data_IF_989798982069
#
_entry.id   IF_989798982069
#
_cell.length_a   1.000
_cell.length_b   1.000
_cell.length_c   1.000
_cell.angle_alpha   90.00
_cell.angle_beta   90.00
_cell.angle_gamma   90.00
#
_symmetry.space_group_name_H-M   'P 1'
#
loop_
_entity.id
_entity.type
_entity.pdbx_description
1 polymer ?
#
# COMPACT_ATOMS: atom_id res chain seq x y z
N UNK A 1 17.43 7.01 -10.33
CA UNK A 1 16.30 7.81 -10.57
C UNK A 1 15.02 7.72 -9.63
N UNK A 2 14.16 8.16 -9.34
CA UNK A 2 13.12 7.81 -8.53
C UNK A 2 12.60 6.88 -9.42
N UNK A 3 11.43 5.65 -9.06
CA UNK A 3 10.50 5.03 -9.57
C UNK A 3 9.07 5.57 -8.75
N UNK A 4 8.31 5.61 -9.58
CA UNK A 4 6.96 6.06 -9.22
C UNK A 4 6.18 4.76 -9.55
N UNK A 5 5.32 4.21 -9.27
CA UNK A 5 4.35 3.03 -9.65
C UNK A 5 3.15 3.61 -8.33
N UNK A 6 1.92 3.33 -9.54
CA UNK A 6 0.34 3.09 -8.77
C UNK A 6 0.28 1.63 -8.45
N UNK A 7 0.00 1.24 -6.82
CA UNK A 7 -0.18 -0.01 -6.49
C UNK A 7 -1.71 -0.17 -7.38
N UNK A 8 -1.57 -1.66 -7.36
CA UNK A 8 -3.18 -2.48 -8.01
C UNK A 8 -4.03 -2.04 -7.25
N UNK A 9 -5.47 -1.40 -7.54
CA UNK A 9 -6.75 -1.38 -7.10
C UNK A 9 -7.81 -1.75 -7.89
N UNK A 10 -8.91 -2.61 -7.64
CA UNK A 10 -9.84 -2.74 -8.50
C UNK A 10 -11.25 -2.42 -8.24
N UNK A 11 -11.97 -1.66 -8.72
CA UNK A 11 -12.70 -0.34 -8.03
C UNK A 11 -14.19 -1.52 -8.43
N UNK A 12 -14.03 -2.62 -9.47
CA UNK A 12 -14.78 -3.06 -9.68
C UNK A 12 -15.37 -4.01 -8.65
N UNK A 13 -14.18 -4.57 -7.40
CA UNK A 13 -14.29 -5.72 -6.68
C UNK A 13 -14.37 -4.75 -5.26
N UNK A 14 -13.83 -3.58 -5.62
CA UNK A 14 -13.99 -2.67 -3.93
C UNK A 14 -13.36 -3.02 -3.25
N UNK A 15 -13.68 -2.99 -1.57
CA UNK A 15 -12.73 -3.43 -0.08
C UNK A 15 -14.15 -4.79 0.02
N UNK A 16 -13.58 -5.60 0.79
CA UNK A 16 -11.99 -6.06 0.69
C UNK A 16 -11.66 -6.41 -0.36
N UNK A 17 -9.87 -6.48 -0.40
CA UNK A 17 -9.30 -6.86 -1.83
C UNK A 17 -7.70 -7.13 -1.94
N UNK A 18 -7.50 -8.07 -1.72
CA UNK A 18 -5.82 -9.02 -1.83
C UNK A 18 -5.42 -8.85 -3.15
N UNK A 19 -4.16 -8.08 -3.29
CA UNK A 19 -3.21 -7.90 -4.51
C UNK A 19 -2.06 -8.20 -4.22
N UNK A 20 -1.33 -9.28 -4.93
CA UNK A 20 0.22 -9.04 -5.17
C UNK A 20 0.68 -7.86 -6.19
N UNK A 21 1.87 -7.42 -5.90
CA UNK A 21 2.83 -6.43 -6.58
C UNK A 21 3.79 -6.87 -6.42
N UNK A 22 4.75 -6.57 -7.28
CA UNK A 22 6.05 -6.39 -7.36
C UNK A 22 6.89 -4.45 -7.11
N UNK A 23 7.82 -4.23 -6.13
CA UNK A 23 8.01 -3.11 -6.21
C UNK A 23 9.61 -3.66 -5.67
N UNK A 24 10.45 -2.51 -6.49
CA UNK A 24 11.74 -2.97 -6.49
C UNK A 24 11.97 -4.35 -7.02
N UNK A 25 11.90 -4.88 -7.48
CA UNK A 25 11.90 -6.51 -7.29
C UNK A 25 11.67 -7.29 -6.53
N UNK A 26 10.89 -6.99 -5.68
CA UNK A 26 10.60 -7.57 -4.28
C UNK A 26 8.62 -7.67 -4.35
N UNK A 27 8.75 -8.91 -3.58
CA UNK A 27 6.96 -9.10 -4.02
C UNK A 27 6.12 -8.62 -2.78
N UNK A 28 5.06 -8.14 -2.93
CA UNK A 28 4.51 -7.58 -1.25
C UNK A 28 2.96 -8.02 -2.00
N UNK A 29 2.62 -8.10 -0.93
CA UNK A 29 0.81 -8.26 -0.68
C UNK A 29 0.34 -7.28 -0.14
N UNK A 30 -0.65 -6.49 -0.72
CA UNK A 30 -1.57 -5.71 -0.25
C UNK A 30 -3.05 -5.93 0.17
N UNK A 31 -3.43 -5.36 1.35
CA UNK A 31 -4.68 -5.99 1.58
C UNK A 31 -5.14 -4.61 2.07
N UNK A 32 -6.24 -4.37 1.24
CA UNK A 32 -7.31 -3.04 1.17
C UNK A 32 -8.51 -3.81 1.96
N UNK A 33 -8.72 -2.92 3.44
CA UNK A 33 -9.88 -3.12 3.81
C UNK A 33 -10.81 -1.91 4.10
N UNK A 34 -11.97 -1.57 3.65
CA UNK A 34 -12.63 -0.41 4.55
C UNK A 34 -13.22 -0.77 5.60
N UNK A 35 -12.71 0.50 6.71
CA UNK A 35 -12.95 -0.04 8.27
C UNK A 35 -14.23 1.16 7.94
N UNK A 36 -15.33 0.38 8.66
CA UNK A 36 -16.99 0.95 8.89
C UNK A 36 -16.69 2.12 10.13
N UNK A 37 -15.88 3.40 10.08
CA UNK A 37 -15.19 4.65 10.57
C UNK A 37 -15.06 5.44 9.64
N UNK A 38 -15.23 5.14 8.05
CA UNK A 38 -15.51 5.74 6.85
C UNK A 38 -13.83 6.32 6.82
N UNK A 39 -13.04 4.96 6.23
CA UNK A 39 -11.67 4.84 6.08
C UNK A 39 -11.36 3.81 5.32
N UNK A 40 -10.03 3.75 4.61
CA UNK A 40 -9.16 2.69 4.22
C UNK A 40 -8.29 2.55 4.99
N UNK A 41 -7.86 1.41 5.05
CA UNK A 41 -6.71 0.67 5.76
C UNK A 41 -6.22 -0.14 4.91
N UNK A 42 -4.52 0.05 4.85
CA UNK A 42 -3.81 -1.15 4.09
C UNK A 42 -2.82 -1.60 5.27
N UNK A 43 -2.73 -2.85 4.59
CA UNK A 43 -1.69 -3.87 5.26
C UNK A 43 -1.01 -4.08 3.68
N UNK A 44 1.14 -3.69 4.16
CA UNK A 44 1.34 -4.30 3.09
C UNK A 44 2.60 -5.81 3.61
N UNK A 45 2.80 -6.44 3.03
CA UNK A 45 3.22 -7.51 3.59
C UNK A 45 4.20 -8.53 2.54
N UNK A 46 5.68 -8.30 3.15
CA UNK A 46 6.60 -8.95 2.44
C UNK A 46 6.16 -10.77 1.90
N UNK A 47 6.29 -10.99 0.84
CA UNK A 47 5.74 -12.31 0.59
C UNK A 47 6.45 -13.32 0.44
N UNK A 48 7.78 -13.07 0.69
CA UNK A 48 9.17 -13.57 1.03
C UNK A 48 9.40 -14.03 2.54
N UNK A 49 9.32 -13.38 3.45
CA UNK A 49 9.89 -13.00 4.61
C UNK A 49 8.45 -13.23 5.32
N UNK A 50 7.36 -12.57 5.01
CA UNK A 50 5.99 -12.56 5.66
C UNK A 50 6.01 -11.68 6.36
N UNK A 51 6.60 -10.78 7.04
CA UNK A 51 7.26 -9.50 7.84
C UNK A 51 6.00 -8.32 7.35
N UNK A 52 5.13 -7.94 8.08
CA UNK A 52 4.20 -6.07 7.44
C UNK A 52 5.18 -5.17 7.28
N UNK A 53 5.56 -5.11 6.28
CA UNK A 53 6.42 -3.55 6.49
C UNK A 53 5.72 -2.61 6.57
N UNK A 54 4.35 -2.25 6.10
CA UNK A 54 3.51 -1.39 6.52
C UNK A 54 1.96 -2.04 6.79
N UNK A 55 1.56 -1.18 8.16
CA UNK A 55 0.33 -0.97 8.15
C UNK A 55 -0.31 -0.03 8.75
N UNK A 56 -1.20 0.40 7.90
CA UNK A 56 -2.18 1.84 8.22
C UNK A 56 -3.34 2.26 7.60
N UNK A 57 -3.78 3.60 8.27
CA UNK A 57 -5.09 4.04 7.74
C UNK A 57 -4.13 5.06 6.39
N UNK A 58 -5.25 4.86 5.34
CA UNK A 58 -4.80 5.47 4.10
C UNK A 58 -5.28 6.88 4.21
N UNK A 59 -4.45 8.22 4.42
CA UNK A 59 -4.62 9.53 4.58
C UNK A 59 -4.28 10.03 2.98
N UNK A 60 -5.45 10.34 2.32
CA UNK A 60 -4.74 10.81 1.24
C UNK A 60 -3.91 12.29 1.13
N UNK A 61 -2.94 12.22 0.54
CA UNK A 61 -1.52 13.54 0.25
C UNK A 61 -0.91 13.33 1.78
N UNK A 62 -0.88 12.37 2.00
CA UNK A 62 -0.26 11.99 3.03
C UNK A 62 1.18 10.78 2.37
N UNK A 63 2.30 11.10 2.92
CA UNK A 63 3.56 10.26 2.96
C UNK A 63 3.63 9.23 3.60
N UNK A 64 3.78 8.20 3.62
CA UNK A 64 4.47 7.21 4.86
C UNK A 64 5.57 6.34 4.27
N UNK A 65 6.44 6.14 5.20
CA UNK A 65 7.74 5.18 5.22
C UNK A 65 7.00 3.69 5.19
N UNK A 66 7.31 2.38 4.38
CA UNK A 66 7.45 1.31 4.23
C UNK A 66 8.91 1.31 4.51
N UNK A 67 8.85 0.45 5.86
CA UNK A 67 10.18 -0.29 6.53
C UNK A 67 10.17 -1.98 6.68
N UNK A 68 11.24 -2.39 6.86
CA UNK A 68 11.51 -3.43 7.48
C UNK A 68 11.95 -3.85 8.58
N UNK A 69 11.64 -5.12 9.99
CA UNK A 69 11.67 -5.27 10.76
C UNK A 69 12.73 -4.16 11.65
N UNK A 70 13.60 -4.05 10.52
CA UNK A 70 15.24 -3.01 11.14
C UNK A 70 14.69 -1.89 11.33
N UNK A 71 13.81 -0.65 10.86
CA UNK A 71 13.14 0.15 10.03
C UNK A 71 14.12 1.02 9.24
N UNK A 72 14.76 0.03 8.47
CA UNK A 72 15.04 0.37 7.42
C UNK A 72 13.89 1.27 6.31
N UNK A 73 13.86 1.96 5.69
CA UNK A 73 13.14 2.61 4.40
C UNK A 73 13.30 1.88 3.05
N UNK A 74 12.06 1.16 2.84
CA UNK A 74 12.29 -0.25 1.48
C UNK A 74 11.72 0.82 0.60
N UNK A 75 11.03 1.92 0.50
CA UNK A 75 9.86 2.67 -0.04
C UNK A 75 8.81 3.40 0.57
N UNK A 76 8.86 4.46 -0.58
CA UNK A 76 7.47 5.24 0.34
C UNK A 76 6.31 5.38 -0.74
N UNK A 77 5.11 5.34 0.31
CA UNK A 77 3.60 5.47 -0.26
C UNK A 77 3.17 6.64 0.13
N UNK A 78 1.88 7.24 -1.16
CA UNK A 78 1.14 8.14 -0.53
C UNK A 78 0.08 7.79 -1.51
N UNK A 79 -1.33 8.26 -0.39
CA UNK A 79 -2.12 7.74 -1.26
C UNK A 79 -2.90 8.84 -1.62
N UNK A 80 -3.61 9.11 -2.80
CA UNK A 80 -3.56 9.95 -3.70
C UNK A 80 -5.06 10.22 -3.76
N UNK A 81 -6.13 9.36 -3.63
CA UNK A 81 -7.51 9.76 -3.51
C UNK A 81 -7.97 8.06 -2.88
N UNK A 82 -8.65 8.41 -2.02
CA UNK A 82 -9.32 7.25 -1.13
C UNK A 82 -10.65 7.30 -1.20
N UNK A 83 -11.60 6.56 -1.51
CA UNK A 83 -12.93 6.04 -1.09
C UNK A 83 -13.61 4.85 -0.86
N UNK A 84 -14.64 5.04 -0.45
CA UNK A 84 -15.31 4.21 -0.41
C UNK A 84 -15.68 2.78 -1.72
N UNK A 85 -15.31 3.49 -2.33
CA UNK A 85 -15.21 2.71 -3.94
C UNK A 85 -13.85 2.31 -5.03
N UNK A 86 -12.95 3.30 -4.27
CA UNK A 86 -11.66 3.63 -5.27
C UNK A 86 -10.31 3.96 -4.23
N UNK A 87 -8.77 3.49 -4.15
CA UNK A 87 -8.16 3.46 -4.10
C UNK A 87 -6.92 3.86 -4.58
N UNK A 88 -6.55 5.08 -4.87
CA UNK A 88 -5.33 4.98 -5.96
C UNK A 88 -3.86 5.34 -4.86
N UNK A 89 -2.87 4.62 -4.77
CA UNK A 89 -1.93 4.97 -3.78
C UNK A 89 -0.71 4.96 -5.22
N UNK A 90 0.37 5.58 -4.66
CA UNK A 90 1.18 5.81 -4.87
C UNK A 90 1.98 5.48 -4.34
N UNK A 91 3.30 4.63 -4.71
CA UNK A 91 4.82 4.31 -4.45
C UNK A 91 5.72 4.68 -5.14
N UNK A 92 6.92 5.08 -4.04
CA UNK A 92 8.18 5.86 -4.67
C UNK A 92 9.38 4.98 -4.02
N UNK A 93 10.48 4.63 -4.86
CA UNK A 93 11.35 3.94 -4.68
C UNK A 93 12.95 4.16 -5.42
N UNK A 94 14.11 3.73 -5.11
CA UNK A 94 15.37 4.01 -5.82
C UNK A 94 15.18 2.85 -6.48
#
# INVERSE_FOLDING_TARGET
>A
MATVQVLPFDSRIGYPQLRDVAINSQVYRLSYEWNPRGFARLTITNRLSGDVVWNGKLTPRYCFDAKDRNGVTLFGIMAWVVTPNIAEVWVFYV
#
